data_IF_730296185055
#
_entry.id   IF_730296185055
#
_cell.length_a   1.000
_cell.length_b   1.000
_cell.length_c   1.000
_cell.angle_alpha   90.00
_cell.angle_beta   90.00
_cell.angle_gamma   90.00
#
_symmetry.space_group_name_H-M   'P 1'
#
loop_
_entity.id
_entity.type
_entity.pdbx_description
1 polymer ?
#
# COMPACT_ATOMS: atom_id res chain seq x y z
N UNK A 1 17.88 -22.25 0.10
CA UNK A 1 17.31 -21.54 1.25
C UNK A 1 15.65 -21.02 1.28
N UNK A 2 15.30 -20.90 1.92
CA UNK A 2 13.86 -20.14 2.59
C UNK A 2 13.59 -18.83 2.22
N UNK A 3 13.18 -18.24 1.81
CA UNK A 3 13.05 -16.99 0.97
C UNK A 3 12.00 -16.26 2.45
N UNK A 4 12.73 -15.05 2.87
CA UNK A 4 12.53 -14.46 4.43
C UNK A 4 11.14 -13.05 2.84
N UNK A 5 10.02 -13.30 3.96
CA UNK A 5 9.44 -11.84 3.47
C UNK A 5 8.79 -10.99 4.81
N UNK A 6 9.18 -9.87 4.97
CA UNK A 6 8.47 -8.45 5.72
C UNK A 6 7.35 -8.15 5.37
N UNK A 7 6.06 -8.61 5.97
CA UNK A 7 4.51 -7.91 5.70
C UNK A 7 4.35 -6.88 6.54
N UNK A 8 4.06 -5.58 6.78
CA UNK A 8 4.59 -4.99 7.59
C UNK A 8 2.85 -4.97 8.01
N UNK A 9 2.31 -4.64 9.05
CA UNK A 9 0.56 -4.49 9.47
C UNK A 9 -0.09 -5.90 9.16
N UNK A 10 0.56 -6.65 9.91
CA UNK A 10 -0.01 -8.38 9.63
C UNK A 10 -0.48 -9.02 10.54
N UNK A 11 -1.05 -7.86 11.11
CA UNK A 11 -2.24 -8.38 12.45
C UNK A 11 -3.51 -8.71 11.86
N UNK A 12 -3.87 -8.02 11.02
CA UNK A 12 -5.04 -7.85 10.16
C UNK A 12 -5.49 -7.78 8.73
N UNK A 13 -6.75 -7.77 8.23
CA UNK A 13 -6.99 -7.68 7.12
C UNK A 13 -6.50 -8.24 5.99
N UNK A 14 -5.70 -7.33 4.78
CA UNK A 14 -4.67 -7.60 3.60
C UNK A 14 -3.43 -8.49 3.97
N UNK A 15 -3.01 -7.12 5.15
CA UNK A 15 -1.20 -7.96 5.78
C UNK A 15 -1.39 -9.67 6.22
N UNK A 16 -2.77 -9.95 7.28
CA UNK A 16 -2.91 -11.00 7.71
C UNK A 16 -3.00 -11.73 6.74
N UNK A 17 -3.62 -11.77 5.08
CA UNK A 17 -3.78 -12.77 4.46
C UNK A 17 -3.01 -12.94 3.17
N UNK A 18 -1.87 -11.75 3.42
CA UNK A 18 -1.05 -11.77 2.40
C UNK A 18 0.13 -12.85 3.25
N UNK A 19 0.41 -13.00 4.58
CA UNK A 19 1.64 -13.61 5.17
C UNK A 19 1.08 -14.95 5.45
N UNK A 20 -0.66 -15.26 5.44
CA UNK A 20 -1.10 -16.67 5.65
C UNK A 20 -0.80 -17.72 4.47
N UNK A 21 -0.93 -16.51 3.22
CA UNK A 21 -1.18 -17.65 1.57
C UNK A 21 0.61 -17.70 1.15
N UNK A 22 1.57 -16.43 1.94
CA UNK A 22 3.27 -16.54 1.70
C UNK A 22 3.37 -18.28 2.67
N UNK A 23 3.12 -18.26 3.95
CA UNK A 23 3.19 -19.50 5.08
C UNK A 23 2.92 -20.77 3.85
N UNK A 24 1.34 -20.39 3.19
CA UNK A 24 1.03 -21.75 2.71
C UNK A 24 1.94 -22.14 1.37
N UNK A 25 3.00 -20.66 0.74
CA UNK A 25 3.66 -20.97 -0.03
C UNK A 25 4.96 -21.46 -0.07
N UNK A 26 5.07 -21.96 1.70
CA UNK A 26 6.36 -22.09 2.04
C UNK A 26 7.32 -20.86 2.48
N UNK A 27 7.42 -19.56 2.08
CA UNK A 27 8.16 -18.83 2.77
C UNK A 27 8.10 -18.54 4.07
N UNK A 28 9.02 -17.92 4.35
CA UNK A 28 9.13 -17.62 6.04
C UNK A 28 8.63 -16.07 5.96
N UNK A 29 7.68 -15.79 6.97
CA UNK A 29 7.61 -14.06 6.93
C UNK A 29 7.07 -14.33 8.70
N UNK A 30 7.76 -12.82 7.94
CA UNK A 30 7.85 -11.85 9.64
C UNK A 30 6.67 -10.73 9.24
N UNK A 31 6.01 -11.18 10.07
CA UNK A 31 5.15 -10.10 9.99
C UNK A 31 5.07 -8.66 11.53
N UNK A 32 5.14 -7.28 10.72
CA UNK A 32 5.20 -6.70 12.12
C UNK A 32 3.86 -6.35 12.58
N UNK A 33 3.85 -6.29 14.05
CA UNK A 33 2.54 -5.72 14.93
C UNK A 33 3.31 -4.59 16.05
N UNK A 34 1.52 -4.37 16.49
CA UNK A 34 2.30 -3.70 17.39
C UNK A 34 2.13 -3.42 18.65
N UNK A 35 1.34 -4.75 19.22
CA UNK A 35 0.80 -5.18 20.13
C UNK A 35 1.31 -6.76 20.21
N UNK A 36 1.85 -7.21 21.76
CA UNK A 36 2.31 -8.55 22.37
C UNK A 36 1.61 -9.85 21.90
N UNK A 37 0.29 -9.35 21.96
CA UNK A 37 -0.91 -10.25 22.05
C UNK A 37 -0.83 -10.51 19.99
N UNK A 38 -0.83 -9.67 19.45
CA UNK A 38 -1.18 -9.82 18.04
C UNK A 38 0.20 -10.72 17.75
N UNK A 39 1.89 -10.48 18.22
CA UNK A 39 2.67 -10.60 18.09
C UNK A 39 2.79 -12.77 18.54
N UNK A 40 2.35 -13.08 19.46
CA UNK A 40 2.19 -14.30 19.42
C UNK A 40 0.93 -14.79 18.63
N UNK A 41 0.05 -14.22 18.26
CA UNK A 41 -1.39 -15.18 17.18
C UNK A 41 -0.76 -15.23 16.39
N UNK A 42 0.36 -13.98 15.68
CA UNK A 42 0.66 -14.16 14.66
C UNK A 42 1.85 -15.46 14.31
N UNK A 43 2.78 -15.28 15.11
CA UNK A 43 3.75 -16.76 15.47
C UNK A 43 2.85 -18.24 15.14
N UNK A 44 1.92 -18.21 15.83
CA UNK A 44 0.98 -19.44 15.77
C UNK A 44 0.48 -19.91 14.57
N UNK A 45 0.66 -19.25 13.54
CA UNK A 45 0.03 -19.28 12.41
C UNK A 45 0.55 -20.76 11.41
N UNK A 46 2.15 -20.03 11.77
CA UNK A 46 2.84 -21.60 11.52
C UNK A 46 4.01 -21.51 12.26
N UNK A 47 4.41 -22.13 13.36
CA UNK A 47 5.49 -22.23 14.18
C UNK A 47 6.50 -22.25 13.43
N UNK A 48 7.87 -22.13 13.68
CA UNK A 48 9.00 -22.19 12.79
C UNK A 48 9.09 -21.27 11.30
N UNK A 49 8.13 -20.43 11.16
CA UNK A 49 7.96 -19.97 9.53
C UNK A 49 7.42 -19.06 9.95
N UNK A 50 6.25 -18.58 10.65
CA UNK A 50 5.79 -17.11 11.12
C UNK A 50 6.39 -16.50 12.06
N UNK A 51 7.11 -15.92 11.61
CA UNK A 51 7.83 -14.95 12.79
C UNK A 51 7.13 -13.51 13.62
N UNK A 52 6.92 -13.10 14.66
CA UNK A 52 6.28 -11.77 14.47
C UNK A 52 7.90 -10.19 15.32
N UNK A 53 7.71 -9.49 14.87
CA UNK A 53 8.38 -7.96 15.28
C UNK A 53 7.45 -6.86 15.53
N UNK A 54 7.80 -6.50 16.78
CA UNK A 54 6.64 -5.60 17.38
C UNK A 54 7.33 -4.15 17.23
N UNK A 55 6.66 -3.68 15.92
CA UNK A 55 7.12 -2.22 15.08
C UNK A 55 5.82 -1.48 14.73
N UNK A 56 6.11 -0.15 14.71
CA UNK A 56 5.42 0.66 14.41
C UNK A 56 6.22 1.11 12.97
N UNK A 57 5.64 1.71 12.13
CA UNK A 57 6.20 2.18 10.70
C UNK A 57 6.43 3.35 10.72
N UNK A 58 6.03 4.09 12.14
CA UNK A 58 6.38 5.31 12.31
C UNK A 58 7.19 5.52 13.15
N UNK A 59 8.32 4.70 13.71
CA UNK A 59 9.23 4.28 14.73
C UNK A 59 10.46 5.07 13.92
N UNK A 60 11.51 5.57 15.06
CA UNK A 60 12.85 6.12 14.19
C UNK A 60 13.53 5.32 13.38
N UNK A 61 14.16 6.23 12.01
CA UNK A 61 14.62 5.48 10.91
C UNK A 61 15.77 4.02 11.64
N UNK A 62 16.33 4.43 12.50
CA UNK A 62 17.37 3.52 13.10
C UNK A 62 16.57 2.22 13.86
N UNK A 63 15.66 2.27 14.40
CA UNK A 63 14.78 1.29 15.05
C UNK A 63 14.33 0.24 13.69
N UNK A 64 14.04 0.82 12.57
CA UNK A 64 13.48 0.00 11.36
C UNK A 64 14.36 -0.69 10.90
N UNK A 65 15.84 0.06 10.70
CA UNK A 65 16.88 -0.37 9.91
C UNK A 65 17.43 -1.74 11.06
N UNK A 66 17.92 -1.25 12.24
CA UNK A 66 18.13 -2.46 13.10
C UNK A 66 17.42 -3.47 13.49
N UNK A 67 15.61 -3.23 12.92
CA UNK A 67 15.09 -4.69 12.91
C UNK A 67 15.27 -5.38 11.56
N UNK A 68 15.15 -5.01 10.41
CA UNK A 68 16.23 -5.59 9.41
C UNK A 68 16.85 -6.05 9.86
N UNK A 69 18.33 -5.63 9.82
CA UNK A 69 19.26 -6.38 10.33
C UNK A 69 19.36 -7.43 11.42
N UNK A 70 18.86 -7.37 12.43
CA UNK A 70 18.31 -8.54 13.31
C UNK A 70 17.52 -9.61 12.78
N UNK A 71 16.35 -9.45 11.84
CA UNK A 71 16.28 -10.10 10.88
C UNK A 71 17.00 -11.18 10.03
N UNK A 72 17.27 -10.23 9.18
CA UNK A 72 19.04 -10.66 8.51
C UNK A 72 19.73 -12.20 9.20
N UNK A 73 19.85 -11.64 10.53
CA UNK A 73 20.94 -12.33 11.37
C UNK A 73 19.79 -13.75 11.87
N UNK A 74 18.69 -13.39 12.19
CA UNK A 74 17.91 -14.34 13.05
C UNK A 74 17.23 -15.43 12.74
N UNK A 75 16.31 -14.96 11.50
CA UNK A 75 15.57 -15.19 10.56
C UNK A 75 16.27 -15.66 9.17
N UNK A 76 16.80 -14.98 8.87
CA UNK A 76 17.36 -15.10 7.37
C UNK A 76 16.98 -14.40 6.44
N UNK A 77 17.70 -14.15 5.15
CA UNK A 77 17.67 -13.16 4.29
C UNK A 77 16.79 -12.52 3.71
N UNK A 78 16.63 -11.43 3.72
CA UNK A 78 15.00 -10.88 3.21
C UNK A 78 14.68 -10.21 1.84
N UNK A 79 14.30 -11.77 1.16
CA UNK A 79 13.99 -11.30 -0.35
C UNK A 79 12.88 -10.66 -0.59
N UNK A 80 11.99 -10.22 0.33
CA UNK A 80 10.61 -9.78 -0.43
C UNK A 80 10.33 -8.66 1.04
N UNK A 81 10.20 -7.48 0.92
CA UNK A 81 9.11 -6.56 1.63
C UNK A 81 8.23 -6.47 1.10
N UNK A 82 6.78 -6.10 2.15
CA UNK A 82 5.28 -5.88 1.42
C UNK A 82 5.00 -4.76 2.60
N UNK A 83 5.09 -3.68 2.07
CA UNK A 83 4.79 -2.33 2.92
C UNK A 83 2.99 -2.43 2.59
N UNK A 84 2.60 -3.03 3.89
CA UNK A 84 0.85 -3.09 3.93
C UNK A 84 -0.10 -2.36 5.01
N UNK A 85 1.42 -2.05 6.06
CA UNK A 85 0.88 -1.04 7.39
C UNK A 85 0.37 0.25 6.50
N UNK A 86 -1.42 1.13 7.16
CA UNK A 86 -1.83 1.73 6.49
C UNK A 86 -3.41 1.80 6.55
N UNK A 87 -3.69 2.63 7.05
CA UNK A 87 -5.06 3.48 7.33
C UNK A 87 -5.58 4.29 6.26
N UNK A 88 -7.25 4.00 6.46
CA UNK A 88 -8.65 5.36 5.56
C UNK A 88 -8.60 6.38 6.54
N UNK A 89 -8.72 7.58 5.42
CA UNK A 89 -9.15 8.76 6.32
C UNK A 89 -10.77 9.15 5.60
N UNK A 90 -11.55 9.31 6.30
CA UNK A 90 -12.44 10.34 5.59
C UNK A 90 -13.37 11.30 6.18
N UNK A 91 -13.47 11.89 5.30
CA UNK A 91 -13.52 13.58 5.46
C UNK A 91 -13.84 14.55 4.19
N UNK A 92 -14.69 15.46 4.19
CA UNK A 92 -14.04 16.56 3.22
C UNK A 92 -13.26 17.50 3.92
N UNK A 93 -12.32 17.75 2.49
CA UNK A 93 -11.07 18.79 2.55
C UNK A 93 -11.25 19.79 3.77
N UNK A 94 -12.27 20.68 3.87
CA UNK A 94 -12.27 21.66 4.45
C UNK A 94 -12.66 21.50 5.98
N UNK A 95 -13.24 20.32 6.41
CA UNK A 95 -13.47 20.05 7.51
C UNK A 95 -12.43 18.71 8.62
N UNK A 96 -11.71 18.39 7.68
CA UNK A 96 -10.67 17.09 7.59
C UNK A 96 -9.15 18.23 8.37
N UNK A 97 -8.50 18.38 9.39
CA UNK A 97 -7.63 19.21 10.15
C UNK A 97 -6.41 18.90 9.61
N UNK A 98 -5.60 19.61 9.38
CA UNK A 98 -3.87 19.29 8.89
C UNK A 98 -2.96 18.59 9.77
N UNK A 99 -3.52 17.81 11.15
CA UNK A 99 -3.00 16.68 11.95
C UNK A 99 -3.73 15.76 11.21
N UNK A 100 -4.69 15.31 10.89
CA UNK A 100 -5.04 14.13 10.06
C UNK A 100 -3.81 13.98 9.27
N UNK A 101 -3.75 14.96 8.29
CA UNK A 101 -3.68 15.08 7.16
C UNK A 101 -1.65 14.58 7.11
N UNK A 102 -1.36 15.11 8.36
CA UNK A 102 0.40 15.01 8.52
C UNK A 102 0.20 13.29 9.14
N UNK A 103 -0.40 12.91 9.64
CA UNK A 103 -0.53 11.45 10.77
C UNK A 103 -1.50 10.39 9.29
N UNK A 104 -1.73 11.20 8.59
CA UNK A 104 -2.35 10.01 6.89
C UNK A 104 -1.09 9.59 6.26
N UNK A 105 -0.16 10.92 6.09
CA UNK A 105 1.16 10.59 5.48
C UNK A 105 2.14 10.12 5.82
N UNK A 106 2.75 10.13 7.78
CA UNK A 106 3.44 9.85 8.27
C UNK A 106 3.31 8.12 8.27
N UNK A 107 2.14 8.24 8.37
CA UNK A 107 2.36 6.35 8.33
C UNK A 107 1.93 5.52 7.00
N UNK A 108 1.10 6.04 5.99
CA UNK A 108 1.09 5.40 4.59
C UNK A 108 2.10 6.21 3.58
N UNK A 109 3.12 7.18 4.08
CA UNK A 109 4.04 7.21 3.22
C UNK A 109 5.28 7.12 3.88
N UNK A 110 5.46 7.87 4.69
CA UNK A 110 6.80 7.97 5.45
C UNK A 110 7.45 6.84 6.10
N UNK A 111 6.34 6.00 6.57
CA UNK A 111 6.70 4.46 6.97
C UNK A 111 7.09 4.03 5.98
N UNK A 112 6.04 3.69 5.02
CA UNK A 112 6.57 3.09 3.58
C UNK A 112 8.27 2.86 3.11
N UNK A 113 8.37 4.83 2.83
CA UNK A 113 9.89 4.80 2.52
C UNK A 113 10.92 3.93 3.46
N UNK A 114 10.59 4.54 4.83
CA UNK A 114 11.33 3.97 5.63
C UNK A 114 12.07 2.55 5.97
N UNK A 115 10.55 1.86 5.74
CA UNK A 115 11.35 0.41 5.33
C UNK A 115 11.60 -0.23 4.17
N UNK A 116 11.44 0.72 2.78
CA UNK A 116 12.11 0.41 1.63
C UNK A 116 13.63 1.04 2.10
N UNK A 117 13.75 2.39 2.50
CA UNK A 117 15.86 2.54 2.72
C UNK A 117 15.81 1.41 3.99
N UNK A 118 15.74 1.23 4.73
CA UNK A 118 15.88 -0.06 5.93
C UNK A 118 16.00 -1.52 5.32
N UNK A 119 15.79 -1.99 4.19
CA UNK A 119 15.71 -3.41 3.21
C UNK A 119 16.89 -2.67 2.20
N UNK A 120 16.89 -2.04 1.26
CA UNK A 120 17.58 -1.82 0.05
C UNK A 120 18.90 -2.18 0.09
N UNK A 121 19.41 -1.11 1.59
CA UNK A 121 21.37 -1.76 1.18
C UNK A 121 21.58 -3.52 1.17
N UNK A 122 20.30 -4.03 2.12
CA UNK A 122 21.01 -5.69 2.05
C UNK A 122 20.38 -6.39 0.52
N UNK A 123 19.23 -5.35 0.35
CA UNK A 123 18.69 -6.51 -1.39
C UNK A 123 19.63 -5.74 -2.59
N UNK A 124 20.47 -4.63 -2.13
CA UNK A 124 21.35 -4.14 -3.66
C UNK A 124 22.29 -4.98 -3.33
N UNK A 125 23.37 -4.94 -2.05
CA UNK A 125 24.24 -6.08 -1.97
C UNK A 125 23.89 -7.61 -2.69
N UNK A 126 22.85 -7.75 -2.64
CA UNK A 126 22.70 -9.60 -3.16
C UNK A 126 22.48 -9.48 -4.41
N UNK A 127 21.88 -8.15 -5.31
CA UNK A 127 21.22 -7.84 -6.37
C UNK A 127 20.27 -8.41 -6.66
N UNK A 128 19.41 -8.41 -5.39
CA UNK A 128 18.15 -9.70 -5.59
C UNK A 128 17.11 -9.18 -4.46
N UNK A 129 16.03 -8.87 -4.83
CA UNK A 129 14.85 -7.78 -3.86
C UNK A 129 13.42 -8.20 -4.61
N UNK A 130 12.48 -7.86 -3.99
CA UNK A 130 11.22 -7.62 -4.17
C UNK A 130 10.48 -6.65 -3.27
N UNK A 131 9.81 -5.57 -3.95
CA UNK A 131 9.33 -4.43 -2.63
C UNK A 131 8.33 -4.42 -3.44
N UNK A 132 6.73 -4.57 -2.74
CA UNK A 132 5.36 -4.38 -2.68
C UNK A 132 4.65 -3.23 -1.73
N UNK A 133 4.47 -2.18 -2.56
CA UNK A 133 3.72 -1.15 -1.63
C UNK A 133 2.42 -1.64 -2.48
N UNK A 134 1.82 -1.52 -0.93
CA UNK A 134 -0.15 -2.22 -0.73
C UNK A 134 -0.44 -0.37 -0.91
N UNK A 135 -0.37 -0.11 -2.14
CA UNK A 135 -1.28 1.79 -2.53
C UNK A 135 -2.79 1.30 -2.46
N UNK A 136 -3.50 1.52 -3.92
CA UNK A 136 -4.92 1.07 -3.50
C UNK A 136 -5.09 1.68 -5.03
N UNK A 137 -6.51 1.09 -6.02
CA UNK A 137 -7.21 1.72 -7.27
C UNK A 137 -7.49 3.58 -6.79
N UNK A 138 -7.57 3.87 -5.36
CA UNK A 138 -7.00 4.94 -4.32
C UNK A 138 -6.01 5.89 -5.14
N UNK A 139 -5.23 5.32 -5.33
CA UNK A 139 -3.65 5.69 -5.96
C UNK A 139 -3.86 6.25 -7.36
N UNK A 140 -4.82 5.64 -8.17
CA UNK A 140 -4.98 6.02 -9.61
C UNK A 140 -6.30 6.91 -10.00
N UNK A 141 -6.87 6.63 -8.91
CA UNK A 141 -8.54 7.30 -9.10
C UNK A 141 -8.77 8.05 -8.00
N UNK A 142 -10.17 8.79 -7.75
CA UNK A 142 -10.09 9.51 -6.63
C UNK A 142 -11.42 9.47 -6.56
N UNK A 143 -12.41 10.05 -5.02
CA UNK A 143 -13.62 9.71 -4.87
C UNK A 143 -13.77 10.85 -3.87
N UNK A 144 -14.85 11.26 -3.74
CA UNK A 144 -15.32 12.14 -2.93
C UNK A 144 -14.90 11.93 -1.53
N UNK A 145 -14.25 12.65 -0.67
CA UNK A 145 -14.34 12.82 0.78
C UNK A 145 -13.10 11.46 1.80
N UNK A 146 -12.32 11.52 0.38
CA UNK A 146 -10.95 10.65 0.86
C UNK A 146 -9.75 11.23 0.26
N UNK A 147 -9.72 12.45 -0.05
CA UNK A 147 -8.86 13.35 -0.30
C UNK A 147 -7.64 13.05 0.71
N UNK A 148 -7.32 13.01 1.43
CA UNK A 148 -6.25 12.93 2.58
C UNK A 148 -5.17 11.30 2.23
N UNK A 149 -6.20 10.59 2.03
CA UNK A 149 -6.23 8.94 1.31
C UNK A 149 -5.88 8.61 0.19
N UNK A 150 -6.07 9.37 -0.61
CA UNK A 150 -5.84 9.79 -2.25
C UNK A 150 -4.62 10.25 -3.13
N UNK A 151 -4.74 11.33 -1.98
CA UNK A 151 -3.40 12.38 -1.84
C UNK A 151 -1.97 11.33 -1.43
N UNK A 152 -2.33 10.35 -0.21
CA UNK A 152 -1.33 9.49 0.45
C UNK A 152 -1.06 7.98 -0.33
N UNK A 153 -2.30 7.94 -1.11
CA UNK A 153 -1.75 6.82 -2.13
C UNK A 153 -1.34 7.02 -3.27
N UNK A 154 -1.63 8.55 -3.93
CA UNK A 154 -1.10 8.73 -5.30
C UNK A 154 0.79 8.89 -4.86
N UNK A 155 0.66 9.50 -3.65
CA UNK A 155 2.43 10.15 -3.53
C UNK A 155 3.53 8.49 -3.71
N UNK A 156 2.65 7.18 -2.69
CA UNK A 156 3.32 6.23 -2.67
C UNK A 156 3.25 5.73 -4.22
N UNK A 157 2.49 5.66 -4.94
CA UNK A 157 2.87 5.12 -6.16
C UNK A 157 3.69 6.02 -7.01
N UNK A 158 3.91 7.71 -6.87
CA UNK A 158 4.61 8.16 -7.05
C UNK A 158 6.48 7.95 -7.41
N UNK A 159 5.96 7.93 -6.14
CA UNK A 159 7.95 7.26 -5.15
C UNK A 159 8.00 5.97 -5.36
N UNK A 160 6.99 4.45 -5.57
CA UNK A 160 7.18 3.75 -6.43
C UNK A 160 7.78 3.34 -7.50
N UNK A 161 6.96 4.58 -8.25
CA UNK A 161 7.71 4.31 -9.83
C UNK A 161 8.72 4.78 -10.32
N UNK A 162 9.02 5.61 -9.38
CA UNK A 162 10.57 6.29 -9.14
C UNK A 162 11.56 5.57 -9.08
N UNK A 163 11.56 4.52 -7.73
CA UNK A 163 12.25 3.87 -6.94
C UNK A 163 12.65 2.44 -8.15
N UNK A 164 11.78 2.42 -8.72
CA UNK A 164 11.48 0.80 -9.34
C UNK A 164 12.24 0.85 -10.70
N UNK A 165 12.17 2.18 -11.00
CA UNK A 165 13.83 3.11 -12.01
C UNK A 165 15.10 2.89 -11.87
N UNK A 166 15.02 3.62 -10.83
CA UNK A 166 16.45 3.23 -9.73
C UNK A 166 17.12 1.92 -9.57
N UNK A 167 16.48 1.10 -9.26
CA UNK A 167 16.87 -0.36 -8.39
C UNK A 167 16.73 -1.20 -9.34
N UNK A 168 15.79 -1.18 -10.70
CA UNK A 168 15.71 -2.05 -11.53
C UNK A 168 17.44 -2.94 -12.09
N UNK A 169 18.24 -2.13 -12.76
CA UNK A 169 19.48 -2.23 -13.22
C UNK A 169 20.06 -3.02 -11.61
N UNK A 170 19.73 -3.12 -10.63
CA UNK A 170 20.65 -3.64 -8.97
C UNK A 170 19.69 -4.96 -8.79
N UNK A 171 18.60 -5.78 -9.95
CA UNK A 171 17.73 -7.06 -9.30
C UNK A 171 16.94 -6.93 -8.37
N UNK A 172 16.24 -5.63 -8.79
CA UNK A 172 15.80 -4.97 -7.31
C UNK A 172 14.20 -4.67 -8.02
N UNK A 173 13.03 -5.31 -7.73
CA UNK A 173 11.91 -4.78 -8.55
C UNK A 173 10.72 -4.60 -7.50
N UNK A 174 10.65 -3.34 -7.67
CA UNK A 174 9.05 -2.55 -6.97
C UNK A 174 7.72 -2.89 -7.76
N UNK A 175 6.48 -3.11 -7.40
CA UNK A 175 5.49 -2.89 -7.80
C UNK A 175 4.62 -2.47 -6.60
N UNK A 176 3.82 -1.32 -7.35
CA UNK A 176 2.85 -0.97 -6.36
C UNK A 176 1.86 -1.95 -6.73
N UNK A 177 0.88 -2.56 -5.28
CA UNK A 177 -0.14 -3.46 -5.56
C UNK A 177 -1.65 -2.07 -5.24
N UNK A 178 -2.47 -2.72 -5.93
CA UNK A 178 -3.96 -1.28 -6.27
C UNK A 178 -5.33 -2.31 -6.06
N UNK A 179 -5.56 -3.00 -4.10
CA UNK A 179 -6.28 -3.27 -3.99
C UNK A 179 -7.64 -2.15 -4.28
N UNK A 180 -8.82 -3.11 -5.17
CA UNK A 180 -9.78 -2.63 -5.19
C UNK A 180 -10.78 -2.62 -3.62
N UNK A 181 -12.15 -2.76 -3.97
CA UNK A 181 -12.55 -3.52 -2.70
C UNK A 181 -12.59 -4.57 -1.69
N UNK A 182 -12.24 -4.78 -1.09
CA UNK A 182 -11.40 -6.12 -0.14
C UNK A 182 -12.73 -6.47 0.95
N UNK A 183 -13.31 -7.63 1.48
CA UNK A 183 -13.86 -7.62 2.71
C UNK A 183 -12.80 -7.55 3.78
N UNK A 184 -12.09 -6.29 4.51
CA UNK A 184 -11.28 -6.21 5.83
C UNK A 184 -12.29 -5.42 6.33
N UNK A 185 -11.37 -4.86 7.68
CA UNK A 185 -11.54 -4.34 8.72
C UNK A 185 -11.17 -2.85 8.28
N UNK A 186 -10.90 -2.63 6.92
CA UNK A 186 -10.77 -1.35 6.63
C UNK A 186 -11.55 0.01 6.88
N UNK A 187 -13.18 -0.32 6.09
CA UNK A 187 -14.01 0.34 5.98
C UNK A 187 -14.33 0.63 7.77
N UNK A 188 -14.05 0.00 8.47
CA UNK A 188 -14.58 -0.20 9.96
C UNK A 188 -13.62 0.75 10.85
N UNK A 189 -12.66 -0.33 11.55
CA UNK A 189 -11.49 -0.38 12.91
C UNK A 189 -10.67 0.65 11.93
N UNK A 190 -9.91 0.33 10.48
CA UNK A 190 -9.22 1.03 10.20
C UNK A 190 -9.15 2.61 9.27
N UNK A 191 -10.52 2.98 9.70
CA UNK A 191 -11.02 4.36 9.42
C UNK A 191 -10.96 5.32 10.06
N UNK A 192 -10.08 6.48 10.14
CA UNK A 192 -10.34 7.33 11.17
C UNK A 192 -11.09 8.15 10.18
N UNK A 193 -12.39 8.96 10.95
CA UNK A 193 -13.45 9.75 10.18
C UNK A 193 -12.97 11.05 10.77
N UNK A 194 -13.29 12.56 9.59
CA UNK A 194 -13.00 13.88 10.49
C UNK A 194 -14.89 13.83 11.17
N UNK A 195 -14.95 14.95 12.13
CA UNK A 195 -15.99 15.20 12.69
C UNK A 195 -17.09 16.10 11.74
N UNK A 196 -18.09 15.84 11.23
CA UNK A 196 -18.93 17.24 10.20
C UNK A 196 -19.52 18.03 10.70
N UNK A 197 -19.35 19.38 10.84
CA UNK A 197 -19.51 20.57 11.22
C UNK A 197 -20.17 21.34 10.13
N UNK A 198 -19.99 21.41 8.43
CA UNK A 198 -20.28 22.26 7.29
C UNK A 198 -21.60 21.62 7.02
N UNK A 199 -22.67 21.99 6.78
CA UNK A 199 -24.02 21.64 6.63
C UNK A 199 -23.80 21.61 4.79
N UNK A 200 -23.27 22.54 3.80
CA UNK A 200 -22.98 22.94 2.79
C UNK A 200 -22.73 21.47 2.13
N UNK A 201 -22.01 20.98 2.45
CA UNK A 201 -21.58 19.44 2.12
C UNK A 201 -22.53 17.98 2.46
N UNK A 202 -23.39 18.58 2.76
CA UNK A 202 -24.48 17.05 3.25
C UNK A 202 -25.23 16.43 2.24
N UNK A 203 -25.54 17.35 1.43
CA UNK A 203 -26.19 16.97 0.07
C UNK A 203 -25.23 16.09 -0.79
N UNK A 204 -23.95 16.16 -0.76
CA UNK A 204 -22.94 15.83 -1.90
C UNK A 204 -22.41 14.27 -0.81
N UNK A 205 -22.21 14.75 0.40
CA UNK A 205 -21.00 13.83 1.71
C UNK A 205 -22.04 12.75 1.93
N UNK A 206 -23.18 13.08 2.71
CA UNK A 206 -23.93 11.94 3.07
C UNK A 206 -24.25 10.80 2.73
N UNK A 207 -24.84 11.10 1.81
CA UNK A 207 -25.09 9.51 0.19
C UNK A 207 -23.98 8.87 0.40
N UNK A 208 -22.81 9.20 0.10
CA UNK A 208 -21.54 8.82 -0.15
C UNK A 208 -20.99 8.05 1.13
N UNK A 209 -21.40 8.62 2.55
CA UNK A 209 -20.94 7.83 3.76
C UNK A 209 -21.62 6.81 4.23
N UNK A 210 -22.93 6.84 4.18
CA UNK A 210 -23.92 5.82 4.23
C UNK A 210 -24.15 4.40 3.10
N UNK A 211 -23.45 4.95 2.30
CA UNK A 211 -23.26 4.00 0.77
C UNK A 211 -22.07 3.32 1.54
N UNK A 212 -21.18 3.50 1.71
CA UNK A 212 -19.76 3.38 2.38
C UNK A 212 -19.94 2.15 3.60
N UNK A 213 -21.08 2.70 4.61
CA UNK A 213 -21.13 2.32 5.90
C UNK A 213 -21.77 0.87 5.36
N UNK A 214 -22.97 0.86 4.66
CA UNK A 214 -23.55 0.11 3.68
C UNK A 214 -22.90 -1.28 3.57
N UNK A 215 -22.10 -0.99 2.78
CA UNK A 215 -21.28 -1.98 2.04
C UNK A 215 -19.85 -2.62 3.06
N UNK A 216 -19.91 -1.70 4.32
CA UNK A 216 -18.93 -2.74 5.49
C UNK A 216 -19.20 -4.11 5.62
N UNK A 217 -18.11 -4.98 5.51
CA UNK A 217 -18.93 -7.01 5.87
C UNK A 217 -19.10 -7.23 4.45
N UNK A 218 -19.19 -6.51 3.42
CA UNK A 218 -20.46 -6.88 1.81
C UNK A 218 -19.27 -6.68 0.67
N UNK A 219 -18.32 -6.07 0.93
CA UNK A 219 -17.35 -5.85 -0.01
C UNK A 219 -16.80 -6.85 -0.93
N UNK A 220 -16.82 -6.88 -2.49
CA UNK A 220 -16.54 -8.09 -3.76
C UNK A 220 -15.25 -9.21 -3.21
N UNK A 221 -14.50 -8.40 -2.54
CA UNK A 221 -12.69 -8.60 -3.04
C UNK A 221 -12.78 -9.74 -1.91
N UNK A 222 -12.50 -10.74 -2.38
CA UNK A 222 -12.25 -11.71 -1.37
C UNK A 222 -10.50 -11.80 -0.63
N UNK A 223 -10.07 -11.24 0.56
CA UNK A 223 -8.78 -11.19 1.38
C UNK A 223 -7.84 -12.49 0.71
N UNK A 224 -8.37 -13.66 1.27
CA UNK A 224 -7.71 -14.85 0.94
C UNK A 224 -7.08 -15.27 -0.45
N UNK A 225 -8.57 -14.49 -1.73
CA UNK A 225 -7.69 -14.77 -2.94
C UNK A 225 -6.67 -13.82 -3.33
N UNK A 226 -6.85 -12.69 -3.26
CA UNK A 226 -5.74 -11.52 -2.88
C UNK A 226 -4.23 -12.22 -2.18
N UNK A 227 -4.60 -13.23 -1.12
CA UNK A 227 -3.48 -13.52 -0.35
C UNK A 227 -2.39 -14.25 -1.47
N UNK A 228 -3.51 -15.42 -1.93
CA UNK A 228 -3.07 -16.51 -3.17
C UNK A 228 -2.20 -15.46 -4.21
N UNK A 229 -2.75 -14.53 -4.88
CA UNK A 229 -2.90 -13.56 -6.23
C UNK A 229 -0.72 -13.19 -5.64
N UNK A 230 -0.74 -12.60 -4.58
CA UNK A 230 0.42 -12.42 -4.42
C UNK A 230 1.69 -13.05 -3.71
N UNK A 231 1.24 -14.11 -3.23
CA UNK A 231 1.87 -15.42 -3.05
C UNK A 231 2.49 -15.62 -4.46
N UNK A 232 1.70 -15.93 -5.57
CA UNK A 232 1.92 -16.25 -6.92
C UNK A 232 2.96 -15.17 -7.52
N UNK A 233 1.79 -13.71 -7.03
CA UNK A 233 3.01 -13.08 -7.98
C UNK A 233 4.44 -12.88 -7.53
N UNK A 234 5.04 -12.84 -7.01
CA UNK A 234 6.34 -12.85 -5.64
C UNK A 234 7.16 -14.35 -6.56
N UNK A 235 6.72 -15.20 -6.93
CA UNK A 235 7.30 -15.95 -8.03
C UNK A 235 7.50 -15.84 -9.30
N UNK A 236 6.72 -14.32 -9.64
CA UNK A 236 6.71 -14.29 -11.24
C UNK A 236 8.46 -13.68 -11.42
N UNK A 237 9.05 -14.55 -12.55
CA UNK A 237 10.71 -13.60 -12.70
C UNK A 237 10.67 -12.23 -13.23
N UNK A 238 9.56 -11.69 -13.94
CA UNK A 238 9.70 -10.23 -14.20
C UNK A 238 8.26 -9.64 -14.27
N UNK A 239 8.00 -9.33 -12.49
CA UNK A 239 6.95 -8.50 -12.12
C UNK A 239 6.58 -7.26 -12.49
N UNK A 240 5.42 -6.82 -12.92
CA UNK A 240 5.45 -5.62 -13.53
C UNK A 240 5.09 -4.44 -12.80
N UNK A 241 5.39 -3.24 -12.44
CA UNK A 241 5.18 -2.23 -11.66
C UNK A 241 3.93 -1.72 -10.89
N UNK A 242 2.97 -2.39 -11.34
CA UNK A 242 1.48 -2.33 -11.45
C UNK A 242 0.77 -3.25 -11.30
N UNK A 243 -0.09 -3.25 -9.84
CA UNK A 243 -0.98 -4.85 -10.42
C UNK A 243 -2.05 -4.57 -9.07
N UNK A 244 -3.39 -4.05 -10.30
CA UNK A 244 -4.48 -4.09 -9.65
C UNK A 244 -5.05 -5.40 -9.45
N UNK A 245 -5.68 -5.46 -8.04
CA UNK A 245 -6.42 -6.56 -7.42
C UNK A 245 -7.92 -6.33 -7.37
N UNK A 246 -8.80 -7.26 -8.24
CA UNK A 246 -10.09 -6.97 -8.08
C UNK A 246 -10.57 -6.39 -8.97
N UNK A 247 -11.53 -6.84 -9.62
CA UNK A 247 -12.29 -6.15 -10.86
C UNK A 247 -13.16 -5.06 -10.95
N UNK A 248 -13.13 -4.25 -9.72
CA UNK A 248 -13.84 -3.35 -9.57
C UNK A 248 -12.52 -2.17 -9.64
N UNK A 249 -11.14 -2.41 -9.29
CA UNK A 249 -10.11 -1.57 -9.29
C UNK A 249 -9.89 -1.39 -10.88
N UNK A 250 -10.10 -2.60 -11.37
CA UNK A 250 -9.76 -2.30 -12.96
C UNK A 250 -10.55 -1.51 -13.64
N UNK A 251 -11.98 -1.90 -13.23
CA UNK A 251 -12.93 -1.04 -14.11
C UNK A 251 -12.68 0.19 -13.78
N UNK A 252 -12.86 0.77 -12.36
CA UNK A 252 -12.87 2.32 -12.04
C UNK A 252 -11.11 3.10 -12.62
N UNK A 253 -10.10 2.37 -12.59
CA UNK A 253 -8.79 2.87 -12.87
C UNK A 253 -9.08 2.60 -14.09
N UNK A 254 -9.27 2.09 -15.48
CA UNK A 254 -9.60 2.18 -16.59
C UNK A 254 -10.09 3.40 -16.82
N UNK A 255 -11.26 3.70 -16.31
CA UNK A 255 -12.24 4.62 -16.67
C UNK A 255 -11.68 6.14 -16.55
N UNK A 256 -10.54 5.82 -14.87
CA UNK A 256 -10.08 7.49 -15.12
C UNK A 256 -9.02 7.45 -15.54
N UNK A 257 -8.26 6.82 -16.80
CA UNK A 257 -7.55 6.79 -17.36
C UNK A 257 -7.91 7.64 -18.69
N UNK A 258 -9.23 6.47 -19.25
CA UNK A 258 -9.83 7.57 -20.01
C UNK A 258 -10.55 8.92 -20.17
N UNK A 259 -10.40 9.42 -18.86
CA UNK A 259 -11.23 10.37 -18.54
C UNK A 259 -9.82 11.30 -18.75
N UNK A 260 -8.84 11.28 -18.26
CA UNK A 260 -7.50 11.72 -17.97
C UNK A 260 -7.45 12.24 -19.47
N UNK A 261 -7.32 11.04 -20.34
CA UNK A 261 -6.76 10.93 -21.86
C UNK A 261 -7.31 12.19 -22.51
N UNK A 262 -9.08 11.97 -22.35
CA UNK A 262 -10.14 12.97 -23.20
C UNK A 262 -9.18 14.68 -22.80
N UNK A 263 -9.38 14.23 -21.41
CA UNK A 263 -8.70 16.09 -21.07
C UNK A 263 -7.54 16.35 -21.30
N UNK A 264 -6.51 15.84 -22.11
CA UNK A 264 -5.41 16.10 -22.63
C UNK A 264 -5.27 16.14 -23.71
N UNK A 265 -6.26 15.45 -24.36
CA UNK A 265 -6.26 15.52 -26.02
C UNK A 265 -7.03 16.88 -25.99
N UNK A 266 -8.05 17.02 -25.14
CA UNK A 266 -9.40 18.53 -25.44
C UNK A 266 -8.01 19.78 -25.39
N UNK A 267 -7.14 19.77 -24.57
CA UNK A 267 -6.05 20.82 -24.45
C UNK A 267 -5.08 20.68 -24.84
N UNK A 268 -4.71 19.32 -26.20
CA UNK A 268 -3.88 19.48 -26.79
C UNK A 268 -2.77 20.45 -27.53
N UNK A 269 -3.55 21.56 -28.09
CA UNK A 269 -3.06 22.82 -28.82
C UNK A 269 -2.71 23.61 -27.47
N UNK A 270 -3.00 23.38 -26.54
CA UNK A 270 -3.05 24.80 -25.49
C UNK A 270 -1.12 24.21 -25.13
N UNK A 271 -1.39 22.76 -24.68
CA UNK A 271 -0.12 22.29 -24.22
C UNK A 271 1.02 23.09 -25.20
N UNK A 272 0.91 22.06 -26.46
CA UNK A 272 1.70 22.37 -27.47
C UNK A 272 2.30 23.64 -27.93
N UNK A 273 1.45 24.88 -27.03
CA UNK A 273 1.67 26.50 -27.90
C UNK A 273 2.68 26.71 -26.64
N UNK A 274 3.45 25.91 -25.90
CA UNK A 274 4.03 26.33 -24.31
C UNK A 274 5.55 26.16 -24.74
N UNK A 275 5.92 25.99 -26.09
CA UNK A 275 7.40 25.52 -26.64
C UNK A 275 7.98 27.43 -27.34
N UNK A 276 9.44 27.61 -26.93
CA UNK A 276 9.74 28.26 -27.73
C UNK A 276 9.44 28.01 -29.35
N UNK A 277 8.89 29.58 -29.97
CA UNK A 277 9.21 29.36 -31.29
C UNK A 277 10.68 28.37 -31.96
N UNK A 278 10.35 27.98 -33.04
CA UNK A 278 11.44 27.73 -33.32
C UNK A 278 12.48 28.25 -34.27
N UNK A 279 13.67 28.66 -33.65
CA UNK A 279 14.67 29.68 -34.07
C UNK A 279 14.21 29.23 -35.81
N UNK A 280 14.00 30.57 -36.72
CA UNK A 280 14.29 30.56 -38.46
C UNK A 280 15.62 30.36 -37.88
#
# INVERSE_FOLDING_TARGET
MEKVVIVTGASSGLGKAFAVALLEANFRVVGTVRQEKAAHEFEQLKPGAAFARILDVTDAPERLEATVAEIERSVGPVYALINNAGYGHEGTLEESSMDELRHQFEVNVFGAVAMMKAVLPVMRSRREGRILNVTSMGGLMTMPGLSYYHGSKFALEGISSSLAKEVRPLGIYVTAVEPGMFRTDWAGRSMVRSERSIADYDAIFNPIREARKARDGRQPGDPAKAGKAIAEFLTAPEPPMHLLLGPDAFEYVNKELDTLRAEFDAWQRVTRSTNFDEAA
#
